data_IF_753139874263
#
_entry.id   IF_753139874263
#
_cell.length_a   1.000
_cell.length_b   1.000
_cell.length_c   1.000
_cell.angle_alpha   90.00
_cell.angle_beta   90.00
_cell.angle_gamma   90.00
#
_symmetry.space_group_name_H-M   'P 1'
#
loop_
_entity.id
_entity.type
_entity.pdbx_description
1 polymer ?
#
# COMPACT_ATOMS: atom_id res chain seq x y z
N UNK A 1 -14.30 -18.17 44.03
CA UNK A 1 -14.14 -16.99 43.96
C UNK A 1 -12.60 -17.39 42.93
N UNK A 2 -11.74 -18.56 43.49
CA UNK A 2 -9.67 -18.26 42.83
C UNK A 2 -10.53 -18.93 41.24
N UNK A 3 -11.55 -19.50 40.83
CA UNK A 3 -11.16 -19.90 39.30
C UNK A 3 -11.60 -18.96 38.43
N UNK A 4 -12.63 -17.95 39.10
CA UNK A 4 -12.56 -16.37 38.37
C UNK A 4 -11.96 -16.02 38.24
N UNK A 5 -10.60 -15.95 38.98
CA UNK A 5 -9.15 -14.84 38.66
C UNK A 5 -8.47 -16.00 37.76
N UNK A 6 -8.54 -17.07 37.59
CA UNK A 6 -7.31 -17.96 36.60
C UNK A 6 -8.00 -17.23 35.37
N UNK A 7 -9.61 -17.33 34.82
CA UNK A 7 -9.99 -16.85 33.57
C UNK A 7 -9.62 -15.22 33.63
N UNK A 8 -10.21 -14.13 34.38
CA UNK A 8 -9.57 -12.95 34.28
C UNK A 8 -8.63 -12.76 33.79
N UNK A 9 -6.86 -13.72 34.53
CA UNK A 9 -5.71 -13.66 33.97
C UNK A 9 -5.61 -14.11 32.79
N UNK A 10 -5.37 -14.92 32.12
CA UNK A 10 -5.42 -15.66 31.42
C UNK A 10 -6.56 -14.84 30.05
N UNK A 11 -7.52 -14.19 30.21
CA UNK A 11 -8.32 -13.53 29.18
C UNK A 11 -7.31 -11.81 28.85
N UNK A 12 -6.92 -11.13 29.93
CA UNK A 12 -6.16 -10.57 29.97
C UNK A 12 -4.79 -10.65 29.31
N UNK A 13 -3.94 -12.02 29.44
CA UNK A 13 -2.40 -12.12 28.93
C UNK A 13 -2.71 -12.52 27.31
N UNK A 14 -4.38 -13.87 27.09
CA UNK A 14 -4.44 -13.36 25.66
C UNK A 14 -4.57 -12.16 25.02
N UNK A 15 -5.50 -10.99 25.79
CA UNK A 15 -5.61 -9.93 25.28
C UNK A 15 -4.10 -8.86 24.90
N UNK A 16 -3.45 -9.06 26.06
CA UNK A 16 -2.04 -8.56 25.97
C UNK A 16 -1.22 -8.86 25.12
N UNK A 17 -1.51 -10.39 24.56
CA UNK A 17 -0.44 -11.43 23.14
C UNK A 17 -0.97 -10.63 22.22
N UNK A 18 -2.49 -10.30 22.18
CA UNK A 18 -3.55 -9.90 20.74
C UNK A 18 -3.10 -8.07 20.27
N UNK A 19 -2.99 -7.57 21.41
CA UNK A 19 -2.17 -6.30 21.28
C UNK A 19 -1.21 -6.06 21.06
N UNK A 20 -0.31 -6.62 21.60
CA UNK A 20 1.09 -7.07 21.74
C UNK A 20 1.94 -7.36 19.89
N UNK A 21 0.95 -8.07 19.47
CA UNK A 21 0.68 -8.84 18.00
C UNK A 21 -0.05 -7.61 17.03
N UNK A 22 -0.55 -6.92 17.22
CA UNK A 22 -1.02 -6.15 16.28
C UNK A 22 0.15 -4.76 16.53
N UNK A 23 0.70 -4.14 17.24
CA UNK A 23 1.24 -3.25 17.42
C UNK A 23 2.74 -3.30 17.17
N UNK A 24 3.44 -4.57 16.96
CA UNK A 24 4.53 -4.91 16.77
C UNK A 24 4.91 -5.52 15.86
N UNK A 25 3.95 -6.06 14.72
CA UNK A 25 3.90 -6.48 13.48
C UNK A 25 5.35 -6.01 12.89
N UNK A 26 5.84 -6.37 12.52
CA UNK A 26 7.34 -5.87 12.03
C UNK A 26 6.55 -5.70 10.27
N UNK A 27 7.22 -5.17 9.72
CA UNK A 27 7.06 -4.67 8.28
C UNK A 27 7.22 -6.04 7.13
N UNK A 28 8.40 -7.17 8.10
CA UNK A 28 8.52 -8.00 7.22
C UNK A 28 8.07 -9.36 7.22
N UNK A 29 6.41 -9.23 8.16
CA UNK A 29 5.59 -9.96 8.03
C UNK A 29 4.25 -9.50 6.78
N UNK A 30 4.11 -8.20 6.43
CA UNK A 30 3.10 -7.94 5.61
C UNK A 30 3.13 -9.12 4.42
N UNK A 31 4.32 -9.35 3.62
CA UNK A 31 3.92 -9.81 2.60
C UNK A 31 3.10 -11.64 2.62
N UNK A 32 3.27 -12.38 4.22
CA UNK A 32 2.57 -13.08 4.71
C UNK A 32 1.29 -13.57 5.43
N UNK A 33 0.92 -12.10 5.79
CA UNK A 33 -0.43 -11.62 6.13
C UNK A 33 -1.82 -12.02 4.76
N UNK A 34 -2.76 -12.62 5.25
CA UNK A 34 -3.81 -12.15 4.21
C UNK A 34 -4.45 -11.13 4.41
N UNK A 35 -4.92 -10.89 3.37
CA UNK A 35 -5.81 -9.41 2.85
C UNK A 35 -5.97 -8.79 3.50
N UNK A 36 -7.26 -9.01 4.48
CA UNK A 36 -7.98 -8.71 5.28
C UNK A 36 -6.97 -7.57 6.90
N UNK A 37 -5.81 -8.58 6.81
CA UNK A 37 -4.87 -8.37 8.05
C UNK A 37 -3.38 -7.33 7.80
N UNK A 38 -3.10 -7.45 6.15
CA UNK A 38 -2.46 -6.36 5.99
C UNK A 38 -2.59 -4.89 6.36
N UNK A 39 -1.40 -4.20 7.35
CA UNK A 39 -1.46 -2.65 8.12
C UNK A 39 -1.21 -1.90 7.04
N UNK A 40 -2.35 -1.34 6.42
CA UNK A 40 -2.54 -0.16 5.79
C UNK A 40 -1.31 -0.32 4.50
N UNK A 41 -2.49 0.79 3.24
CA UNK A 41 -1.48 0.85 2.31
C UNK A 41 -0.88 1.83 2.14
N UNK A 42 0.55 1.38 1.94
CA UNK A 42 1.80 2.16 2.11
C UNK A 42 1.89 3.96 1.27
N UNK A 43 2.02 4.15 1.19
CA UNK A 43 1.99 5.65 0.65
C UNK A 43 3.52 5.82 0.20
N UNK A 44 3.40 5.45 -1.25
CA UNK A 44 4.64 5.57 -1.45
C UNK A 44 5.28 7.05 -2.91
N UNK A 45 5.81 7.94 -2.57
CA UNK A 45 6.04 9.21 -3.43
C UNK A 45 7.21 8.64 -4.79
N UNK A 46 6.94 8.97 -5.61
CA UNK A 46 7.90 8.68 -6.63
C UNK A 46 7.36 9.45 -7.55
N UNK A 47 8.67 9.71 -8.78
CA UNK A 47 8.64 10.83 -9.87
C UNK A 47 7.93 9.64 -11.59
N UNK A 48 6.97 10.11 -12.19
CA UNK A 48 6.25 9.61 -13.24
C UNK A 48 8.03 9.77 -14.06
N UNK A 49 8.61 8.53 -14.06
CA UNK A 49 9.08 8.55 -15.83
C UNK A 49 8.76 8.19 -16.82
N UNK A 50 7.77 7.40 -17.53
CA UNK A 50 7.42 7.35 -18.32
C UNK A 50 5.32 6.57 -18.28
N UNK A 51 4.89 7.70 -19.12
CA UNK A 51 3.48 7.11 -19.43
C UNK A 51 3.34 6.36 -20.48
N UNK A 52 2.58 5.07 -20.72
CA UNK A 52 2.03 4.34 -21.83
C UNK A 52 0.46 4.32 -21.80
N UNK A 53 -0.01 4.81 -22.47
CA UNK A 53 -1.55 4.23 -22.91
C UNK A 53 -1.88 2.68 -23.60
N UNK A 54 -2.15 2.07 -23.14
CA UNK A 54 -1.68 0.53 -24.00
C UNK A 54 -3.82 -0.24 -24.05
N UNK A 55 -4.07 1.02 -24.78
CA UNK A 55 -5.99 0.62 -25.40
C UNK A 55 -6.79 1.03 -24.13
N UNK A 56 -6.95 0.11 -23.28
CA UNK A 56 -7.97 0.30 -21.85
C UNK A 56 -7.46 -0.03 -20.60
N UNK A 57 -5.63 0.24 -21.07
CA UNK A 57 -5.01 0.71 -19.33
C UNK A 57 -4.07 1.60 -19.77
N UNK A 58 -3.99 2.01 -18.23
CA UNK A 58 -2.36 3.12 -18.41
C UNK A 58 -1.37 2.31 -17.45
N UNK A 59 -0.34 2.40 -18.24
CA UNK A 59 0.91 2.09 -17.56
C UNK A 59 2.36 3.59 -17.08
N UNK A 60 2.28 3.23 -15.94
CA UNK A 60 2.66 4.45 -15.78
C UNK A 60 4.21 3.88 -14.99
N UNK A 61 5.37 4.31 -15.20
CA UNK A 61 6.41 3.92 -14.28
C UNK A 61 6.91 5.32 -13.49
N UNK A 62 7.03 4.62 -12.29
CA UNK A 62 7.38 5.58 -11.30
C UNK A 62 8.80 4.84 -10.62
N UNK A 63 9.70 6.01 -10.76
CA UNK A 63 10.84 5.92 -9.92
C UNK A 63 10.62 6.53 -8.31
N UNK A 64 10.29 5.55 -7.48
CA UNK A 64 10.94 6.25 -6.38
C UNK A 64 12.15 5.96 -5.82
N UNK A 65 12.68 5.85 -4.13
CA UNK A 65 13.65 5.92 -3.77
C UNK A 65 14.43 4.11 -3.43
N UNK A 66 12.76 3.32 -3.34
CA UNK A 66 13.10 1.99 -2.91
C UNK A 66 12.81 1.58 -4.34
N UNK A 67 12.82 1.74 -5.69
CA UNK A 67 13.09 1.29 -6.80
C UNK A 67 12.35 1.69 -8.20
N UNK A 68 12.46 1.48 -8.99
CA UNK A 68 11.22 1.29 -10.34
C UNK A 68 9.59 0.53 -9.62
N UNK A 69 8.84 1.11 -9.77
CA UNK A 69 7.59 0.70 -9.89
C UNK A 69 6.50 1.07 -11.14
N UNK A 70 5.92 -0.32 -11.74
CA UNK A 70 5.18 0.04 -12.72
C UNK A 70 3.73 -0.13 -12.45
N UNK A 71 2.80 1.17 -12.15
CA UNK A 71 1.84 1.23 -11.77
C UNK A 71 0.62 0.83 -13.49
N UNK A 72 -0.02 -0.42 -13.29
CA UNK A 72 -0.57 -0.51 -14.30
C UNK A 72 -2.43 -0.22 -13.86
N UNK A 73 -3.08 0.86 -14.32
CA UNK A 73 -4.31 1.27 -14.09
C UNK A 73 -5.20 1.14 -15.64
N UNK A 74 -5.89 0.09 -14.77
CA UNK A 74 -7.38 -0.36 -15.82
C UNK A 74 -8.76 -0.15 -15.45
N UNK A 75 -8.62 0.90 -14.06
CA UNK A 75 -9.51 1.96 -13.87
C UNK A 75 -9.66 3.26 -14.05
N UNK A 76 -10.71 3.90 -14.25
CA UNK A 76 -10.78 4.95 -14.85
C UNK A 76 -9.62 5.63 -15.41
N UNK A 77 -9.38 4.98 -16.50
CA UNK A 77 -8.46 5.35 -17.47
C UNK A 77 -7.68 6.38 -18.27
N UNK A 78 -8.76 7.61 -18.32
CA UNK A 78 -9.28 8.51 -19.04
C UNK A 78 -9.09 9.67 -17.80
N UNK A 79 -9.20 9.45 -16.43
CA UNK A 79 -8.93 10.43 -15.72
C UNK A 79 -7.63 10.50 -14.93
N UNK A 80 -6.73 9.05 -15.24
CA UNK A 80 -5.31 8.77 -14.72
C UNK A 80 -4.37 8.96 -15.79
N UNK A 81 -4.91 9.12 -17.25
CA UNK A 81 -3.83 9.41 -18.40
C UNK A 81 -4.30 11.10 -18.38
N UNK A 82 -5.02 12.05 -17.68
CA UNK A 82 -5.12 13.51 -17.42
C UNK A 82 -4.41 13.69 -16.19
N UNK A 83 -4.67 13.16 -15.20
CA UNK A 83 -3.99 13.33 -13.79
C UNK A 83 -2.05 13.13 -14.14
N UNK A 84 -1.41 12.12 -14.82
CA UNK A 84 -0.45 11.43 -14.83
C UNK A 84 -0.09 11.90 -15.93
N UNK A 85 1.30 13.03 -15.43
CA UNK A 85 2.13 13.61 -16.76
C UNK A 85 3.60 13.16 -16.42
N UNK A 86 4.43 13.02 -17.41
CA UNK A 86 5.74 12.72 -17.09
C UNK A 86 6.64 13.95 -16.53
N UNK A 87 7.35 13.38 -15.41
CA UNK A 87 7.89 14.65 -14.65
C UNK A 87 7.17 14.98 -13.38
N UNK A 88 5.57 14.16 -13.40
CA UNK A 88 5.16 14.83 -12.03
C UNK A 88 5.42 13.78 -10.75
N UNK A 89 5.76 14.14 -9.89
CA UNK A 89 5.51 13.57 -8.21
C UNK A 89 4.51 12.97 -8.39
N UNK A 90 4.21 11.26 -7.84
CA UNK A 90 2.60 11.41 -7.67
C UNK A 90 3.31 10.19 -6.30
N UNK A 91 2.21 10.45 -5.33
CA UNK A 91 1.88 9.62 -4.57
C UNK A 91 1.57 8.49 -4.39
N UNK A 92 1.47 7.42 -4.81
CA UNK A 92 0.30 5.95 -4.41
C UNK A 92 0.42 5.14 -3.73
N UNK A 93 -0.47 4.68 -2.90
CA UNK A 93 -1.00 4.05 -1.89
C UNK A 93 -0.46 2.25 -2.71
N UNK A 94 0.28 1.46 -2.10
CA UNK A 94 0.18 0.65 -2.21
C UNK A 94 0.21 -0.49 -1.49
N UNK A 95 -0.84 -1.68 -2.33
CA UNK A 95 -1.24 -2.56 -1.00
C UNK A 95 -0.39 -3.88 -0.87
N UNK A 96 1.10 -3.59 -1.50
CA UNK A 96 2.38 -4.63 -1.45
C UNK A 96 3.52 -4.09 -1.91
N UNK A 97 4.80 -4.08 -1.86
CA UNK A 97 6.03 -4.30 -2.56
C UNK A 97 6.11 -4.54 -3.74
N UNK A 98 5.28 -5.01 -4.45
CA UNK A 98 5.41 -5.59 -5.37
C UNK A 98 5.42 -4.59 -6.51
N UNK A 99 6.86 -5.21 -7.64
CA UNK A 99 7.53 -3.97 -8.66
C UNK A 99 6.35 -3.84 -9.83
N UNK A 100 5.39 -4.51 -9.47
CA UNK A 100 4.14 -4.41 -10.61
C UNK A 100 3.17 -4.05 -9.75
N UNK A 101 2.22 -3.48 -10.04
CA UNK A 101 0.58 -2.87 -8.96
C UNK A 101 -0.29 -2.98 -9.45
N UNK A 102 -1.14 -3.14 -9.82
CA UNK A 102 -2.30 -3.11 -10.62
C UNK A 102 -3.38 -2.41 -9.71
N UNK A 103 -3.78 -1.06 -10.16
CA UNK A 103 -5.00 -0.26 -9.55
C UNK A 103 -4.54 0.69 -8.45
N UNK A 104 -3.15 0.86 -8.21
CA UNK A 104 -2.84 1.24 -6.72
C UNK A 104 -3.43 2.93 -7.11
N UNK A 105 -3.96 3.06 -5.73
CA UNK A 105 -4.54 4.52 -5.87
C UNK A 105 -4.16 5.91 -5.68
N UNK A 106 -4.16 6.48 -6.72
CA UNK A 106 -3.15 7.76 -6.58
C UNK A 106 -4.08 8.68 -5.53
N UNK A 107 -3.05 9.11 -4.25
CA UNK A 107 -3.52 9.96 -2.98
C UNK A 107 -2.78 11.09 -3.02
N UNK A 108 -1.87 11.43 -4.53
CA UNK A 108 -1.37 13.19 -4.24
C UNK A 108 -0.64 13.08 -5.80
N UNK A 109 -0.81 14.13 -6.44
CA UNK A 109 0.09 14.61 -7.37
C UNK A 109 0.82 15.84 -7.42
N UNK A 110 1.60 16.47 -7.61
CA UNK A 110 2.64 17.55 -7.83
C UNK A 110 3.47 17.49 -9.58
N UNK A 111 2.71 18.46 -9.99
CA UNK A 111 3.15 18.61 -11.38
C UNK A 111 4.23 19.41 -11.30
N UNK A 112 4.81 18.90 -12.27
CA UNK A 112 5.99 20.26 -11.88
C UNK A 112 5.78 21.77 -12.17
N UNK A 113 6.55 22.72 -12.41
CA UNK A 113 5.16 24.45 -12.66
C UNK A 113 6.16 24.67 -13.49
#
# INVERSE_FOLDING_TARGET
MRGWIILIVTLLVGAALGIAGTVYVPPRVDPYLPKELRLKSRVVEGQVIQKQREGNRVLVKVQTDQGVILAAFTKRVAEIDLLVEPGATIALSLSSDAPVVDDPAIERVNRPK
#
